data_IF_163156487445
#
_entry.id   IF_163156487445
#
_cell.length_a   1.000
_cell.length_b   1.000
_cell.length_c   1.000
_cell.angle_alpha   90.00
_cell.angle_beta   90.00
_cell.angle_gamma   90.00
#
_symmetry.space_group_name_H-M   'P 1'
#
loop_
_entity.id
_entity.type
_entity.pdbx_description
1 polymer ?
#
# COMPACT_ATOMS: atom_id res chain seq x y z
N UNK A 1 -10.47 16.71 0.40
CA UNK A 1 -10.52 14.84 0.20
C UNK A 1 -10.75 14.88 1.66
N UNK A 2 -11.51 14.06 1.75
CA UNK A 2 -12.17 13.27 2.41
C UNK A 2 -11.45 11.61 3.05
N UNK A 3 -10.27 11.84 4.06
CA UNK A 3 -9.56 10.21 4.46
C UNK A 3 -10.36 9.91 5.60
N UNK A 4 -10.97 8.50 5.64
CA UNK A 4 -11.65 7.81 6.24
C UNK A 4 -10.69 7.52 7.59
N UNK A 5 -9.46 7.06 7.01
CA UNK A 5 -8.28 6.86 8.16
C UNK A 5 -7.12 6.26 7.31
N UNK A 6 -5.90 5.94 8.54
CA UNK A 6 -4.74 5.06 8.16
C UNK A 6 -5.03 3.85 7.67
N UNK A 7 -5.00 3.60 6.47
CA UNK A 7 -5.41 1.99 6.10
C UNK A 7 -4.41 0.76 6.94
N UNK A 8 -3.03 1.91 5.85
CA UNK A 8 -2.05 0.44 6.53
C UNK A 8 -0.64 1.34 6.31
N UNK A 9 0.44 0.69 6.78
CA UNK A 9 1.37 0.55 6.88
C UNK A 9 2.43 -0.14 5.96
N UNK A 10 2.63 0.03 4.63
CA UNK A 10 3.71 -0.84 3.81
C UNK A 10 5.12 -0.81 3.56
N UNK A 11 5.29 -1.98 4.56
CA UNK A 11 6.48 -3.04 3.95
C UNK A 11 7.15 -3.35 3.07
N UNK A 12 8.21 -2.99 2.54
CA UNK A 12 9.02 -3.69 1.90
C UNK A 12 10.00 -4.82 2.22
N UNK A 13 10.01 -6.06 1.91
CA UNK A 13 10.59 -7.19 2.49
C UNK A 13 11.11 -7.79 0.90
N UNK A 14 12.95 -8.28 0.93
CA UNK A 14 13.46 -8.96 0.13
C UNK A 14 13.18 -10.37 -0.38
N UNK A 15 12.24 -11.20 0.80
CA UNK A 15 11.80 -12.36 0.36
C UNK A 15 10.83 -12.62 1.46
N UNK A 16 9.86 -13.83 1.18
CA UNK A 16 8.97 -14.30 2.28
C UNK A 16 9.31 -14.50 3.77
N UNK A 17 10.19 -15.24 4.00
CA UNK A 17 10.64 -15.46 4.88
C UNK A 17 11.03 -13.99 6.23
N UNK A 18 11.35 -13.36 5.44
CA UNK A 18 11.57 -12.18 6.21
C UNK A 18 10.44 -11.32 7.12
N UNK A 19 8.89 -11.45 6.07
CA UNK A 19 8.05 -11.26 6.78
C UNK A 19 7.79 -12.39 7.27
N UNK A 20 7.71 -13.43 7.64
CA UNK A 20 7.41 -14.82 8.18
C UNK A 20 8.07 -14.45 9.39
N UNK A 21 9.01 -13.96 9.74
CA UNK A 21 9.81 -13.74 11.14
C UNK A 21 9.35 -12.75 11.35
N UNK A 22 9.36 -11.77 10.67
CA UNK A 22 8.54 -10.51 11.33
C UNK A 22 7.36 -10.97 11.95
N UNK A 23 6.18 -11.10 11.39
CA UNK A 23 5.15 -11.41 11.97
C UNK A 23 5.07 -12.61 13.48
N UNK A 24 6.06 -13.19 12.82
CA UNK A 24 6.54 -14.50 14.42
C UNK A 24 6.75 -13.60 15.45
N UNK A 25 8.05 -12.87 15.16
CA UNK A 25 8.23 -12.48 16.19
C UNK A 25 7.14 -11.37 16.69
N UNK A 26 6.53 -10.63 16.24
CA UNK A 26 5.18 -9.62 16.64
C UNK A 26 4.19 -9.77 17.02
N UNK A 27 4.04 -11.44 16.46
CA UNK A 27 2.47 -11.75 16.74
C UNK A 27 1.59 -11.31 15.47
N UNK A 28 1.70 -10.91 14.30
CA UNK A 28 0.91 -10.79 13.35
C UNK A 28 0.30 -12.20 12.37
N UNK A 29 -0.31 -12.51 11.81
CA UNK A 29 -1.53 -12.79 11.54
C UNK A 29 -1.82 -13.01 10.08
N UNK A 30 -1.24 -13.84 9.02
CA UNK A 30 -2.12 -13.39 8.01
C UNK A 30 -3.78 -12.97 7.76
N UNK A 31 -4.31 -11.88 6.92
CA UNK A 31 -5.60 -11.86 6.53
C UNK A 31 -5.63 -12.60 5.43
N UNK A 32 -4.99 -11.15 4.25
CA UNK A 32 -5.31 -12.11 2.71
C UNK A 32 -3.82 -11.38 2.36
N UNK A 33 -3.64 -12.68 1.39
CA UNK A 33 -2.52 -12.61 0.51
C UNK A 33 -3.03 -13.07 -1.11
N UNK A 34 -2.25 -11.87 -1.96
CA UNK A 34 -2.66 -11.80 -3.28
C UNK A 34 -1.56 -10.95 -3.82
N UNK A 35 -0.66 -11.28 -5.40
CA UNK A 35 0.15 -10.91 -6.09
C UNK A 35 -0.47 -10.09 -6.92
N UNK A 36 -0.20 -8.51 -7.21
CA UNK A 36 -0.43 -7.46 -7.90
C UNK A 36 0.65 -7.12 -8.61
N UNK A 37 0.35 -7.47 -10.59
CA UNK A 37 0.55 -7.23 -11.52
C UNK A 37 1.34 -6.11 -11.66
N UNK A 38 0.47 -5.07 -11.06
CA UNK A 38 0.82 -3.32 -11.37
C UNK A 38 2.52 -2.96 -10.76
N UNK A 39 2.86 -3.79 -9.53
CA UNK A 39 3.79 -3.58 -8.80
C UNK A 39 4.38 -4.64 -8.66
N UNK A 40 4.66 -5.98 -9.67
CA UNK A 40 5.38 -7.08 -9.80
C UNK A 40 5.45 -7.37 -8.25
N UNK A 41 4.49 -7.74 -7.22
CA UNK A 41 4.81 -7.95 -5.85
C UNK A 41 3.60 -8.82 -5.12
N UNK A 42 4.35 -10.09 -4.54
CA UNK A 42 3.02 -10.69 -3.41
C UNK A 42 3.07 -9.56 -2.35
N UNK A 43 1.69 -9.44 -2.14
CA UNK A 43 1.45 -8.50 -1.24
C UNK A 43 0.68 -9.50 0.03
N UNK A 44 1.10 -8.82 1.26
CA UNK A 44 0.36 -9.96 2.40
C UNK A 44 -0.23 -9.04 3.46
N UNK A 45 -1.25 -8.96 3.43
CA UNK A 45 -1.97 -8.04 4.76
C UNK A 45 -2.28 -8.66 5.94
N UNK A 46 -1.74 -8.10 7.14
CA UNK A 46 -1.90 -8.37 8.06
C UNK A 46 -3.38 -8.46 8.44
N UNK A 47 -3.70 -9.27 9.58
CA UNK A 47 -5.30 -8.99 10.39
C UNK A 47 -5.20 -7.92 11.38
N UNK A 48 -5.97 -7.17 11.72
CA UNK A 48 -6.29 -6.08 12.69
C UNK A 48 -7.47 -6.16 13.48
N UNK A 49 -7.44 -5.86 14.55
CA UNK A 49 -8.40 -5.15 15.48
C UNK A 49 -9.09 -3.89 14.62
N UNK A 50 -10.31 -3.81 15.12
CA UNK A 50 -11.08 -2.80 15.56
C UNK A 50 -10.51 -1.04 16.09
N UNK A 51 -10.09 -0.54 14.88
CA UNK A 51 -9.45 0.39 14.69
C UNK A 51 -7.80 0.92 14.94
N UNK A 52 -7.13 -0.52 14.41
CA UNK A 52 -5.65 -0.87 14.49
C UNK A 52 -5.84 -0.88 12.83
N UNK A 53 -4.11 0.05 12.50
CA UNK A 53 -3.92 -0.36 11.58
C UNK A 53 -3.07 -1.60 10.62
N UNK A 54 -3.49 -2.19 9.82
CA UNK A 54 -2.88 -2.95 9.04
C UNK A 54 -1.59 -2.80 8.54
N UNK A 55 -1.09 -3.95 8.81
CA UNK A 55 0.54 -4.35 7.86
C UNK A 55 0.40 -4.69 6.66
N UNK A 56 1.17 -4.24 5.68
CA UNK A 56 1.23 -4.79 4.37
C UNK A 56 2.86 -5.15 3.77
N UNK A 57 3.13 -6.32 3.81
CA UNK A 57 4.38 -6.93 3.93
C UNK A 57 4.31 -6.80 1.97
N UNK A 58 5.29 -6.04 1.36
CA UNK A 58 5.51 -6.50 0.03
C UNK A 58 6.70 -7.05 -0.42
N UNK A 59 6.80 -7.93 -1.00
CA UNK A 59 7.57 -9.13 -1.08
C UNK A 59 7.72 -8.55 -2.98
N UNK A 60 8.74 -8.12 -3.51
CA UNK A 60 8.49 -7.82 -5.17
C UNK A 60 9.71 -9.01 -5.52
N UNK A 61 8.90 -9.63 -7.20
CA UNK A 61 9.70 -10.29 -7.47
C UNK A 61 10.59 -10.02 -8.89
N UNK A 62 10.07 -8.62 -9.00
CA UNK A 62 10.97 -8.14 -9.86
C UNK A 62 10.86 -6.38 -10.42
N UNK A 63 11.49 -5.79 -10.90
CA UNK A 63 11.39 -3.75 -11.28
C UNK A 63 12.27 -3.38 -9.98
N UNK A 64 11.93 -2.29 -9.49
CA UNK A 64 12.65 -1.23 -9.14
C UNK A 64 12.21 -1.33 -7.70
N UNK A 65 10.86 -2.58 -6.88
CA UNK A 65 11.11 -2.55 -6.04
C UNK A 65 11.91 -3.37 -5.23
N UNK A 66 12.57 -3.96 -6.46
CA UNK A 66 13.62 -5.00 -5.61
C UNK A 66 15.03 -4.38 -5.41
N UNK A 67 15.15 -3.33 -5.43
CA UNK A 67 16.43 -2.05 -5.61
C UNK A 67 15.99 -1.75 -4.34
N UNK A 68 14.83 -0.93 -3.34
CA UNK A 68 14.24 -0.35 -2.77
C UNK A 68 15.24 -0.35 -1.37
N UNK A 69 15.96 0.79 -0.70
CA UNK A 69 16.54 0.61 0.54
C UNK A 69 17.89 -0.36 0.02
N UNK A 70 18.29 0.03 -1.22
CA UNK A 70 19.79 -1.06 -1.67
C UNK A 70 19.46 -2.87 -1.56
N UNK A 71 18.00 -3.07 -1.69
CA UNK A 71 17.61 -4.14 -1.50
C UNK A 71 17.44 -4.86 -0.68
N UNK A 72 16.95 -3.68 0.75
CA UNK A 72 17.63 -4.54 2.09
C UNK A 72 15.80 -4.27 2.44
N UNK A 73 14.82 -3.05 2.38
CA UNK A 73 13.51 -3.28 2.19
C UNK A 73 13.62 -2.29 3.45
N UNK A 74 12.24 -2.14 4.12
CA UNK A 74 11.99 -1.22 4.85
C UNK A 74 10.24 -0.65 4.90
N UNK A 75 10.11 0.47 5.45
CA UNK A 75 8.72 1.06 5.29
C UNK A 75 8.80 1.80 4.26
N UNK A 76 7.95 1.57 3.44
CA UNK A 76 7.87 1.77 2.38
C UNK A 76 6.30 3.38 1.58
N UNK A 77 5.82 3.16 2.69
CA UNK A 77 4.65 4.07 2.09
C UNK A 77 3.04 4.15 3.57
N UNK A 78 2.93 5.17 3.75
CA UNK A 78 1.62 5.30 4.31
C UNK A 78 0.42 4.72 3.65
N UNK A 79 -0.54 4.67 3.99
CA UNK A 79 -2.12 4.02 3.11
C UNK A 79 -3.22 5.00 3.34
N UNK A 80 -3.78 6.25 3.08
CA UNK A 80 -4.81 6.63 3.27
C UNK A 80 -6.09 5.69 2.79
N UNK A 81 -7.22 5.19 3.17
CA UNK A 81 -8.20 4.90 2.66
C UNK A 81 -9.24 6.31 2.42
N UNK A 82 -9.92 6.84 1.15
CA UNK A 82 -10.66 7.30 0.61
C UNK A 82 -11.98 6.71 0.21
N UNK A 83 -13.18 7.02 0.06
CA UNK A 83 -14.18 6.59 -0.36
C UNK A 83 -14.27 6.80 -1.67
N UNK A 84 -13.62 7.00 -2.88
CA UNK A 84 -13.13 7.54 -4.09
C UNK A 84 -11.76 7.88 -4.66
N UNK A 85 -11.21 6.73 -5.33
CA UNK A 85 -9.62 6.96 -5.28
C UNK A 85 -9.42 8.03 -7.14
N UNK A 86 -10.48 8.01 -7.47
CA UNK A 86 -10.48 8.96 -8.58
C UNK A 86 -11.07 10.24 -8.57
N UNK A 87 -11.83 10.74 -7.46
CA UNK A 87 -12.46 11.96 -7.35
C UNK A 87 -11.16 12.28 -6.69
N UNK A 88 -10.38 11.93 -6.12
CA UNK A 88 -9.62 12.18 -5.21
C UNK A 88 -8.57 12.58 -6.32
N UNK A 89 -8.06 11.88 -7.28
CA UNK A 89 -6.94 12.16 -8.49
C UNK A 89 -7.18 13.16 -8.85
N UNK A 90 -8.25 13.38 -9.17
CA UNK A 90 -9.27 14.59 -9.70
C UNK A 90 -9.02 15.96 -8.98
N UNK A 91 -9.12 16.04 -8.31
CA UNK A 91 -8.86 16.93 -6.79
C UNK A 91 -7.61 17.84 -6.83
N UNK A 92 -6.55 16.66 -6.99
CA UNK A 92 -5.66 16.79 -6.91
C UNK A 92 -4.54 17.34 -7.79
N UNK A 93 -5.58 16.84 -9.39
CA UNK A 93 -4.56 17.53 -10.61
C UNK A 93 -5.48 18.88 -10.39
N UNK A 94 -6.88 19.37 -10.31
CA UNK A 94 -7.09 20.66 -10.37
C UNK A 94 -6.44 21.48 -9.95
N UNK A 95 -5.74 21.06 -8.60
CA UNK A 95 -4.63 21.52 -7.92
C UNK A 95 -3.28 21.62 -8.48
N UNK A 96 -3.03 21.14 -9.71
CA UNK A 96 -2.01 21.05 -10.09
C UNK A 96 -0.93 19.91 -9.61
N UNK A 97 -1.21 19.10 -8.91
CA UNK A 97 -0.45 17.86 -8.03
C UNK A 97 -0.98 16.67 -8.87
N UNK A 98 -0.11 16.39 -9.69
CA UNK A 98 -0.05 15.20 -10.39
C UNK A 98 0.17 14.09 -9.29
N UNK A 99 -1.14 12.97 -9.69
CA UNK A 99 -0.54 11.64 -8.59
C UNK A 99 0.55 10.75 -10.07
N UNK A 100 1.07 9.39 -9.55
CA UNK A 100 2.04 8.34 -10.00
C UNK A 100 1.27 8.02 -11.54
N UNK A 101 -0.08 7.13 -10.97
CA UNK A 101 -0.80 7.16 -12.25
C UNK A 101 -2.01 7.79 -12.64
N UNK A 102 -2.52 7.66 -14.10
CA UNK A 102 -3.30 8.08 -14.91
C UNK A 102 -4.77 7.96 -14.10
N UNK A 103 -4.95 6.60 -14.09
CA UNK A 103 -5.90 6.04 -12.86
C UNK A 103 -5.47 5.03 -12.23
N UNK A 104 -6.35 4.71 -11.01
CA UNK A 104 -6.52 4.02 -10.14
C UNK A 104 -6.33 2.55 -11.24
N UNK A 105 -5.11 1.54 -10.02
CA UNK A 105 -4.99 0.06 -10.61
C UNK A 105 -5.22 -0.65 -9.38
N UNK A 106 -5.67 -2.09 -9.66
CA UNK A 106 -5.97 -2.89 -8.54
C UNK A 106 -4.64 -2.99 -7.79
N UNK A 107 -4.74 -2.83 -6.41
CA UNK A 107 -3.99 -3.69 -5.17
C UNK A 107 -4.55 -5.06 -4.61
N UNK A 108 -4.28 -5.27 -3.73
CA UNK A 108 -4.07 -6.59 -2.94
C UNK A 108 -5.26 -6.46 -2.41
N UNK A 109 -6.30 -7.88 -2.79
CA UNK A 109 -7.40 -7.99 -1.29
C UNK A 109 -8.58 -7.19 -1.45
N UNK A 110 -9.27 -6.61 -3.03
CA UNK A 110 -10.47 -6.45 -3.17
C UNK A 110 -10.06 -4.74 -3.03
N UNK A 111 -8.88 -4.29 -3.43
CA UNK A 111 -8.79 -2.82 -3.41
C UNK A 111 -8.62 -2.39 -4.46
N UNK A 112 -8.53 -0.62 -4.66
CA UNK A 112 -7.86 0.04 -5.78
C UNK A 112 -6.99 0.94 -5.43
N UNK A 113 -5.81 1.05 -5.55
CA UNK A 113 -5.05 2.63 -5.74
C UNK A 113 -4.49 3.52 -6.36
N UNK A 114 -4.08 4.62 -5.96
CA UNK A 114 -3.17 5.59 -6.70
C UNK A 114 -2.11 5.91 -5.44
N UNK A 115 -0.64 6.58 -5.58
CA UNK A 115 0.37 7.23 -4.90
C UNK A 115 0.48 8.33 -5.17
N UNK A 116 0.74 9.08 -4.35
CA UNK A 116 0.83 10.87 -4.46
C UNK A 116 2.36 10.99 -4.46
N UNK A 117 2.88 11.33 -5.74
CA UNK A 117 4.29 11.90 -5.54
C UNK A 117 5.12 12.12 -4.39
N UNK A 118 6.28 11.90 -4.48
CA UNK A 118 6.97 11.89 -2.73
C UNK A 118 7.20 13.33 -2.40
N UNK A 119 7.51 13.80 -4.02
CA UNK A 119 7.94 15.69 -3.76
C UNK A 119 6.92 16.41 -3.17
N UNK A 120 5.17 15.76 -3.50
CA UNK A 120 4.52 16.69 -2.82
C UNK A 120 3.83 16.00 -1.23
N UNK A 121 4.58 15.04 -0.92
CA UNK A 121 4.64 14.41 0.33
C UNK A 121 6.14 14.87 1.43
N UNK A 122 6.15 15.93 1.45
CA UNK A 122 7.40 16.01 1.90
C UNK A 122 8.49 14.86 1.87
N UNK A 123 8.74 14.22 0.72
CA UNK A 123 9.69 12.71 0.54
C UNK A 123 8.86 11.52 0.70
N UNK A 124 7.76 11.64 1.19
CA UNK A 124 7.07 10.54 2.29
C UNK A 124 5.87 9.86 0.92
N UNK A 125 5.85 8.86 0.42
CA UNK A 125 5.37 7.87 -0.12
C UNK A 125 3.98 8.11 0.32
N UNK A 126 2.61 8.29 -0.46
CA UNK A 126 1.28 8.29 0.43
C UNK A 126 0.75 7.57 -0.50
N UNK A 127 0.11 6.46 -0.57
CA UNK A 127 -0.68 6.09 -1.48
C UNK A 127 -1.98 6.31 -0.72
N UNK A 128 -3.58 6.13 -1.86
CA UNK A 128 -4.86 6.47 -1.67
C UNK A 128 -5.35 4.94 -1.57
N UNK A 129 -6.36 4.59 -1.02
CA UNK A 129 -6.97 3.14 -0.99
C UNK A 129 -8.49 3.32 -1.17
N UNK A 130 -9.37 2.74 -1.84
CA UNK A 130 -10.42 2.47 -1.90
C UNK A 130 -10.78 0.49 -1.72
N UNK A 131 -11.90 0.38 -0.79
CA UNK A 131 -12.35 -0.74 -0.71
C UNK A 131 -13.44 -1.02 -1.94
N UNK A 132 -13.28 -2.15 -2.73
CA UNK A 132 -14.64 -2.21 -3.30
C UNK A 132 -15.54 -3.24 -3.06
N UNK A 133 -15.23 -3.53 -1.83
CA UNK A 133 -16.06 -4.48 -1.07
C UNK A 133 -16.51 -4.33 0.21
N UNK A 134 -17.10 -4.83 1.12
CA UNK A 134 -17.16 -5.07 2.56
C UNK A 134 -16.54 -5.71 3.33
N UNK A 135 -15.64 -7.45 2.43
CA UNK A 135 -14.93 -8.16 2.93
C UNK A 135 -13.41 -7.67 2.33
N UNK A 136 -13.60 -6.49 1.27
CA UNK A 136 -12.17 -6.12 1.44
C UNK A 136 -10.93 -6.05 2.65
N UNK A 137 -9.52 -6.26 2.23
CA UNK A 137 -8.73 -5.44 3.71
C UNK A 137 -8.76 -4.12 3.54
#
# INVERSE_FOLDING_TARGET
>A
MDRTRIHHIGIVLPNRERAEQFMDIFNFQVDCEEYVEAYHAQCIFTKCKDQEVAVEFIIPTEGVLTQYNNGKGGIHHIALQVDDVEAVRKEYEEKGLKMLEEAAVPGACGIIVNFMRPKYGAGILVEFVERLHEDSV
#
